data_IF_638143068164
#
_entry.id   IF_638143068164
#
_cell.length_a   1.000
_cell.length_b   1.000
_cell.length_c   1.000
_cell.angle_alpha   90.00
_cell.angle_beta   90.00
_cell.angle_gamma   90.00
#
_symmetry.space_group_name_H-M   'P 1'
#
loop_
_entity.id
_entity.type
_entity.pdbx_description
1 polymer ?
#
# COMPACT_ATOMS: atom_id res chain seq x y z
N UNK A 1 -7.55 8.59 -7.58
CA UNK A 1 -8.41 9.47 -7.24
C UNK A 1 -9.90 9.11 -7.27
N UNK A 2 -10.30 8.47 -8.09
CA UNK A 2 -11.62 8.38 -8.54
C UNK A 2 -12.76 6.92 -7.90
N UNK A 3 -11.96 6.41 -6.72
CA UNK A 3 -12.77 5.35 -5.97
C UNK A 3 -13.29 6.35 -4.35
N UNK A 4 -12.79 7.48 -4.18
CA UNK A 4 -13.05 8.06 -3.29
C UNK A 4 -12.26 7.58 -2.18
N UNK A 5 -11.00 6.95 -2.14
CA UNK A 5 -9.64 6.65 -1.76
C UNK A 5 -9.17 8.26 -1.01
N UNK A 6 -8.60 8.15 0.06
CA UNK A 6 -7.73 9.65 0.31
C UNK A 6 -6.01 8.89 0.01
N UNK A 7 -5.53 9.46 -0.43
CA UNK A 7 -4.49 8.85 -1.63
C UNK A 7 -3.42 10.11 -1.28
N UNK A 8 -1.90 9.93 -1.08
CA UNK A 8 -1.31 10.95 -1.68
C UNK A 8 0.27 10.82 -1.83
N UNK A 9 0.97 11.42 -2.73
CA UNK A 9 2.49 11.06 -3.40
C UNK A 9 3.38 11.38 -2.86
N UNK A 10 4.31 11.34 -2.11
CA UNK A 10 5.35 11.82 -1.67
C UNK A 10 6.57 11.73 -2.61
N UNK A 11 6.62 12.89 -3.40
CA UNK A 11 7.58 13.44 -4.20
C UNK A 11 8.54 14.31 -3.89
N UNK A 12 9.33 13.90 -2.68
CA UNK A 12 9.90 14.92 -2.28
C UNK A 12 11.54 14.09 -2.49
N UNK A 13 12.45 15.34 -2.44
CA UNK A 13 14.14 14.46 -2.64
C UNK A 13 14.72 13.51 -1.70
N UNK A 14 13.80 13.69 -0.75
CA UNK A 14 14.24 12.67 0.81
C UNK A 14 14.27 11.37 0.20
N UNK A 15 15.47 10.90 0.65
CA UNK A 15 15.98 9.00 -0.03
C UNK A 15 14.52 8.46 0.82
N UNK A 16 14.41 6.98 0.05
CA UNK A 16 13.57 6.49 0.39
C UNK A 16 12.94 6.15 1.35
N UNK A 17 13.98 5.55 2.43
CA UNK A 17 14.45 5.24 3.73
C UNK A 17 13.67 6.32 4.79
N UNK A 18 14.31 7.03 4.22
CA UNK A 18 13.58 9.03 5.26
C UNK A 18 12.09 8.74 5.11
N UNK A 19 11.34 9.03 4.10
CA UNK A 19 10.18 8.76 3.43
C UNK A 19 9.44 7.39 4.20
N UNK A 20 9.76 6.38 3.84
CA UNK A 20 9.25 5.18 4.94
C UNK A 20 9.22 5.23 5.92
N UNK A 21 9.88 5.93 7.09
CA UNK A 21 9.87 6.09 8.32
C UNK A 21 9.08 7.66 8.55
N UNK A 22 8.94 8.45 7.90
CA UNK A 22 7.92 9.64 8.38
C UNK A 22 6.95 9.13 7.86
N UNK A 23 6.20 8.41 6.84
CA UNK A 23 4.91 7.77 6.62
C UNK A 23 4.52 6.49 7.52
N UNK A 24 5.35 5.69 8.22
CA UNK A 24 5.20 4.91 9.42
C UNK A 24 4.58 5.92 10.69
N UNK A 25 5.67 6.59 10.97
CA UNK A 25 5.30 7.78 12.17
C UNK A 25 3.84 8.15 11.88
N UNK A 26 3.55 8.62 10.88
CA UNK A 26 2.14 9.36 10.32
C UNK A 26 0.91 7.71 10.66
N UNK A 27 1.51 6.99 10.41
CA UNK A 27 0.32 5.52 10.69
C UNK A 27 -0.34 5.43 9.73
N UNK A 28 0.46 5.92 8.30
CA UNK A 28 -0.65 5.24 6.88
C UNK A 28 -1.08 3.94 7.16
N UNK A 29 -1.56 3.46 6.96
CA UNK A 29 -2.90 1.41 7.02
C UNK A 29 -1.49 1.49 6.06
N UNK A 30 -1.77 2.00 4.65
CA UNK A 30 -1.55 0.92 3.32
C UNK A 30 0.00 2.48 3.27
N UNK A 31 1.37 1.62 2.77
CA UNK A 31 2.47 2.48 2.28
C UNK A 31 2.52 1.75 0.53
N UNK A 32 2.53 2.58 -0.25
CA UNK A 32 2.45 2.32 -1.49
C UNK A 32 4.15 2.24 -2.13
N UNK A 33 4.78 1.27 -2.01
CA UNK A 33 6.34 1.55 -2.84
C UNK A 33 6.18 1.25 -4.45
N UNK A 34 6.54 2.30 -5.68
CA UNK A 34 7.16 1.66 -6.59
C UNK A 34 7.97 2.71 -7.07
N UNK A 35 9.20 1.60 -6.85
CA UNK A 35 10.34 1.24 -7.47
C UNK A 35 10.27 1.12 -8.59
N UNK A 36 11.61 1.30 -9.81
CA UNK A 36 11.76 1.42 -11.14
C UNK A 36 11.39 -0.37 -11.34
N UNK A 37 11.55 -1.42 -10.90
CA UNK A 37 11.50 -2.52 -11.55
C UNK A 37 9.85 -2.83 -11.29
N UNK A 38 9.09 -2.55 -10.12
CA UNK A 38 7.65 -2.82 -9.97
C UNK A 38 6.98 -2.13 -10.96
N UNK A 39 7.49 -0.71 -11.47
CA UNK A 39 6.90 0.18 -12.28
C UNK A 39 7.06 -0.21 -14.02
N UNK A 40 8.24 -0.72 -14.25
CA UNK A 40 8.46 -1.45 -15.33
C UNK A 40 7.63 -2.81 -15.43
N UNK A 41 7.28 -3.52 -14.55
CA UNK A 41 6.38 -4.64 -14.33
C UNK A 41 4.62 -4.84 -13.64
N UNK A 42 4.41 -3.57 -13.68
CA UNK A 42 3.06 -2.83 -13.74
C UNK A 42 2.54 -3.26 -11.89
N UNK A 43 3.63 -3.40 -11.19
CA UNK A 43 3.62 -3.79 -9.84
C UNK A 43 3.73 -2.90 -8.99
N UNK A 44 3.38 -3.02 -7.79
CA UNK A 44 3.66 -2.00 -6.63
C UNK A 44 4.17 -2.93 -5.18
N UNK A 45 5.20 -2.21 -4.44
CA UNK A 45 5.06 -3.22 -3.28
C UNK A 45 4.22 -2.88 -2.07
N UNK A 46 3.68 -3.32 -1.26
CA UNK A 46 2.91 -3.05 -0.11
C UNK A 46 4.02 -3.20 0.74
N UNK A 47 4.33 -1.90 2.11
CA UNK A 47 4.54 -1.68 3.12
C UNK A 47 3.85 -1.61 3.99
N UNK A 48 3.35 -2.18 4.93
CA UNK A 48 2.50 -2.51 6.54
C UNK A 48 2.71 -1.82 7.54
N UNK A 49 2.33 -1.26 8.26
CA UNK A 49 1.90 -0.55 9.87
C UNK A 49 2.86 -1.84 10.84
N UNK A 50 3.05 -3.28 10.35
CA UNK A 50 3.25 -4.11 11.18
C UNK A 50 5.03 -4.42 10.39
N UNK A 51 5.20 -3.38 9.58
CA UNK A 51 6.62 -4.20 8.88
C UNK A 51 6.64 -4.83 8.44
N UNK A 52 5.65 -5.82 7.67
CA UNK A 52 5.15 -7.09 6.58
C UNK A 52 5.38 -5.89 5.55
N UNK A 53 5.83 -7.05 4.24
CA UNK A 53 5.68 -5.98 3.18
C UNK A 53 4.92 -7.52 2.26
N UNK A 54 4.60 -6.67 1.13
CA UNK A 54 3.94 -8.23 -0.30
C UNK A 54 4.56 -7.26 -1.35
N UNK A 55 5.72 -7.69 -2.32
CA UNK A 55 6.07 -7.22 -3.25
C UNK A 55 5.37 -7.81 -4.32
N UNK A 56 6.06 -7.17 -5.64
CA UNK A 56 4.86 -7.57 -6.81
C UNK A 56 3.51 -7.97 -7.04
N UNK A 57 2.87 -6.77 -6.46
CA UNK A 57 1.26 -6.95 -6.43
C UNK A 57 0.90 -5.83 -8.05
N UNK A 58 0.38 -7.02 -8.85
CA UNK A 58 -0.50 -6.31 -9.34
C UNK A 58 -1.15 -5.15 -9.17
N UNK A 59 -0.83 -3.17 -10.39
CA UNK A 59 -1.65 -1.99 -9.78
C UNK A 59 -3.08 -2.26 -9.38
N UNK A 60 -3.40 -3.34 -10.29
CA UNK A 60 -5.11 -3.38 -10.39
C UNK A 60 -5.54 -3.91 -9.59
N UNK A 61 -4.85 -5.11 -9.11
CA UNK A 61 -5.07 -5.71 -8.15
C UNK A 61 -5.01 -5.50 -6.16
N UNK A 62 -3.74 -4.15 -6.44
CA UNK A 62 -3.77 -3.43 -5.41
C UNK A 62 -4.62 -2.50 -5.11
N UNK A 63 -5.38 -1.59 -6.06
CA UNK A 63 -6.24 -0.63 -5.84
C UNK A 63 -7.55 -1.90 -5.32
N UNK A 64 -7.87 -2.45 -6.23
CA UNK A 64 -9.43 -3.18 -5.56
C UNK A 64 -9.06 -3.85 -3.99
N UNK A 65 -7.54 -4.40 -3.58
CA UNK A 65 -7.28 -4.35 -2.63
C UNK A 65 -7.69 -3.59 -1.04
N UNK A 66 -6.96 -2.40 -1.97
CA UNK A 66 -7.71 -1.05 -0.95
C UNK A 66 -9.06 -1.08 -0.78
N UNK A 67 -9.47 -0.85 -1.56
CA UNK A 67 -11.35 -0.26 -2.09
C UNK A 67 -11.97 -1.31 -1.14
N UNK A 68 -11.49 -2.56 -1.41
CA UNK A 68 -12.66 -3.86 -0.45
C UNK A 68 -12.04 -3.28 0.54
N UNK A 69 -10.64 -3.52 1.29
CA UNK A 69 -10.77 -3.02 2.73
C UNK A 69 -11.62 -2.11 3.09
N UNK A 70 -11.55 -0.87 2.32
CA UNK A 70 -12.61 0.25 2.33
C UNK A 70 -13.93 -0.44 2.63
N UNK A 71 -14.78 -0.37 1.35
CA UNK A 71 -16.29 -1.22 2.02
C UNK A 71 -16.23 -2.07 2.60
N UNK A 72 -15.48 -3.09 2.65
CA UNK A 72 -16.01 -4.04 4.25
C UNK A 72 -15.69 -3.07 5.56
N UNK A 73 -15.18 -2.06 5.56
CA UNK A 73 -15.31 -1.06 7.14
C UNK A 73 -14.31 -1.59 7.46
N UNK A 74 -12.97 -2.28 7.39
CA UNK A 74 -12.55 -2.83 8.07
C UNK A 74 -11.50 -1.57 9.02
N UNK A 75 -11.56 -2.11 10.05
CA UNK A 75 -11.34 -0.56 10.72
C UNK A 75 -9.66 -1.34 11.44
N UNK A 76 -9.15 -2.25 10.78
CA UNK A 76 -7.89 -3.12 11.60
C UNK A 76 -6.63 -2.51 10.95
N UNK A 77 -5.73 -2.21 11.70
CA UNK A 77 -4.08 -2.22 10.71
C UNK A 77 -4.52 -3.40 9.63
N UNK A 78 -3.88 -3.16 8.58
CA UNK A 78 -3.66 -4.68 7.47
C UNK A 78 -2.54 -4.81 7.39
N UNK A 79 -2.40 -5.99 7.57
CA UNK A 79 -1.16 -6.90 7.73
C UNK A 79 -0.99 -7.94 6.37
N UNK A 80 0.43 -8.02 6.21
CA UNK A 80 0.70 -9.09 4.91
C UNK A 80 -0.48 -10.14 4.62
N UNK A 81 -0.71 -10.48 5.85
CA UNK A 81 -1.96 -12.03 6.01
C UNK A 81 -3.34 -11.54 5.63
N UNK A 82 -3.80 -10.25 6.51
CA UNK A 82 -5.09 -9.89 6.29
C UNK A 82 -5.22 -8.68 4.59
N UNK A 83 -4.27 -8.52 3.96
CA UNK A 83 -4.41 -8.01 2.92
C UNK A 83 -4.68 -9.13 1.87
N UNK A 84 -3.62 -10.30 1.71
CA UNK A 84 -3.63 -11.35 1.10
C UNK A 84 -4.90 -12.24 1.34
N UNK A 85 -5.48 -12.73 2.79
CA UNK A 85 -6.77 -13.24 2.85
C UNK A 85 -8.05 -12.33 2.32
N UNK A 86 -8.33 -10.69 2.04
CA UNK A 86 -8.94 -10.00 1.46
C UNK A 86 -8.91 -10.02 0.01
N UNK A 87 -8.17 -10.72 -0.91
CA UNK A 87 -7.81 -10.70 -2.00
C UNK A 87 -7.89 -12.25 -2.85
N UNK A 88 -7.88 -13.47 -1.42
CA UNK A 88 -8.83 -14.81 -1.80
C UNK A 88 -9.96 -15.33 -1.73
N UNK A 89 -10.79 -13.93 -1.73
CA UNK A 89 -12.61 -14.82 -1.90
C UNK A 89 -13.11 -13.76 -2.71
#
# INVERSE_FOLDING_TARGET
KSRGVRVEVDSSDDRMAKKIVNHTNMKVPFMLLAGDKDAEAGAVSFRLGDRTQINGVPRDEAVEMIVRWIADRINEVPTAETVKAGAAK
#
